data_IF_664717603829
#
_entry.id   IF_664717603829
#
_cell.length_a   1.000
_cell.length_b   1.000
_cell.length_c   1.000
_cell.angle_alpha   90.00
_cell.angle_beta   90.00
_cell.angle_gamma   90.00
#
_symmetry.space_group_name_H-M   'P 1'
#
loop_
_entity.id
_entity.type
_entity.pdbx_description
1 polymer ?
#
# COMPACT_ATOMS: atom_id res chain seq x y z
N UNK A 1 -8.27 -18.55 29.57
CA UNK A 1 -9.29 -19.89 28.48
C UNK A 1 -8.85 -19.50 27.46
N UNK A 2 -8.05 -20.38 26.47
CA UNK A 2 -7.60 -20.51 25.05
C UNK A 2 -8.18 -20.12 23.92
N UNK A 3 -8.35 -18.86 23.71
CA UNK A 3 -8.94 -18.46 22.00
C UNK A 3 -8.41 -19.28 20.96
N UNK A 4 -7.36 -20.32 21.50
CA UNK A 4 -7.08 -20.92 20.05
C UNK A 4 -7.84 -22.03 19.78
N UNK A 5 -8.92 -22.03 19.51
CA UNK A 5 -10.15 -22.76 19.27
C UNK A 5 -9.43 -23.73 17.73
N UNK A 6 -9.41 -24.84 17.99
CA UNK A 6 -9.15 -25.71 16.82
C UNK A 6 -8.90 -25.31 15.28
N UNK A 7 -7.85 -24.46 14.92
CA UNK A 7 -7.39 -23.69 14.12
C UNK A 7 -6.22 -24.70 12.95
N UNK A 8 -6.50 -25.33 12.19
CA UNK A 8 -5.73 -25.98 11.27
C UNK A 8 -4.78 -25.07 10.60
N UNK A 9 -4.48 -23.93 10.21
CA UNK A 9 -4.19 -23.00 9.76
C UNK A 9 -2.53 -23.22 9.93
N UNK A 10 -1.65 -23.40 9.55
CA UNK A 10 -0.19 -23.54 8.96
C UNK A 10 0.50 -22.36 9.88
N UNK A 11 -0.02 -21.22 10.22
CA UNK A 11 0.61 -19.41 10.21
C UNK A 11 -0.51 -18.98 11.09
N UNK A 12 -0.47 -18.43 11.98
CA UNK A 12 -1.92 -17.95 13.11
C UNK A 12 -0.93 -17.08 13.81
N UNK A 13 -1.42 -15.59 14.08
CA UNK A 13 -1.46 -14.45 14.86
C UNK A 13 -2.21 -13.72 15.34
N UNK A 14 -1.84 -13.38 16.70
CA UNK A 14 -2.67 -12.51 17.55
C UNK A 14 -1.67 -11.53 17.80
N UNK A 15 -3.02 -10.14 17.73
CA UNK A 15 -2.60 -8.80 17.76
C UNK A 15 -2.93 -8.76 19.59
N UNK A 16 -2.85 -8.42 20.33
CA UNK A 16 -3.10 -8.13 21.63
C UNK A 16 -2.25 -7.11 22.66
N UNK A 17 -3.40 -7.05 24.05
CA UNK A 17 -1.99 -6.48 25.04
C UNK A 17 -1.44 -5.45 24.56
N UNK A 18 -2.53 -4.06 24.39
CA UNK A 18 -1.53 -2.64 24.24
C UNK A 18 -0.74 -2.55 24.85
N UNK A 19 -0.10 -1.45 25.37
CA UNK A 19 1.32 -0.90 26.30
C UNK A 19 1.48 0.38 25.47
N UNK A 20 1.23 1.07 26.36
CA UNK A 20 2.01 2.46 26.43
C UNK A 20 3.08 2.69 26.96
N UNK A 21 4.33 3.45 26.07
CA UNK A 21 5.55 3.87 26.11
C UNK A 21 5.77 5.40 26.08
N UNK A 22 7.20 5.36 27.40
CA UNK A 22 7.17 6.83 27.73
C UNK A 22 8.22 7.15 27.74
N UNK A 23 8.73 7.13 26.59
CA UNK A 23 10.14 7.60 26.49
C UNK A 23 10.69 9.19 26.03
N UNK A 24 11.39 9.56 26.75
CA UNK A 24 12.14 11.15 27.24
C UNK A 24 11.71 12.04 26.12
N UNK A 25 11.20 11.47 24.82
CA UNK A 25 10.57 12.40 24.06
C UNK A 25 9.63 12.32 23.34
N UNK A 26 9.26 10.83 23.18
CA UNK A 26 7.98 10.78 23.15
C UNK A 26 7.16 9.78 23.64
N UNK A 27 5.99 9.78 23.43
CA UNK A 27 5.36 8.80 23.85
C UNK A 27 4.40 7.82 22.09
N UNK A 28 4.40 6.99 22.29
CA UNK A 28 4.34 5.89 21.52
C UNK A 28 3.44 4.54 22.08
N UNK A 29 2.71 3.44 21.55
CA UNK A 29 2.24 2.59 21.70
C UNK A 29 2.30 1.33 20.92
N UNK A 30 2.80 0.27 21.61
CA UNK A 30 2.85 -1.31 21.00
C UNK A 30 2.15 -1.91 21.10
N UNK A 31 2.05 -3.10 20.34
CA UNK A 31 1.00 -3.79 20.27
C UNK A 31 1.56 -5.61 20.54
N UNK A 32 1.64 -6.79 21.30
CA UNK A 32 1.98 -7.45 21.39
C UNK A 32 1.57 -8.77 19.94
N UNK A 33 2.12 -9.09 19.76
CA UNK A 33 2.02 -9.92 18.34
C UNK A 33 2.37 -11.32 18.79
N UNK A 34 1.57 -12.29 19.01
CA UNK A 34 1.99 -13.83 19.06
C UNK A 34 1.99 -14.65 18.06
N UNK A 35 3.10 -15.08 17.59
CA UNK A 35 3.08 -15.46 16.15
C UNK A 35 2.99 -17.63 16.60
N UNK A 36 1.98 -18.14 15.40
CA UNK A 36 2.49 -19.78 15.82
C UNK A 36 2.75 -19.91 14.63
N UNK A 37 3.19 -21.21 14.40
CA UNK A 37 3.75 -21.69 12.99
C UNK A 37 3.94 -23.20 12.80
N UNK A 38 3.64 -23.99 11.91
CA UNK A 38 4.18 -25.11 11.97
C UNK A 38 5.09 -25.62 10.52
N UNK A 39 5.65 -23.99 9.93
CA UNK A 39 6.11 -23.76 9.00
C UNK A 39 7.55 -24.00 9.45
N UNK A 40 8.24 -24.57 8.30
CA UNK A 40 9.85 -25.24 8.30
C UNK A 40 10.65 -23.75 7.92
N UNK A 41 10.31 -22.65 7.48
CA UNK A 41 11.15 -21.70 8.05
C UNK A 41 11.05 -20.67 9.23
N UNK A 42 10.51 -21.25 10.46
CA UNK A 42 9.90 -21.30 11.93
C UNK A 42 11.02 -21.61 12.64
N UNK A 43 11.64 -21.02 13.20
CA UNK A 43 12.46 -22.05 14.09
C UNK A 43 12.25 -22.49 15.15
N UNK A 44 10.63 -21.34 15.80
CA UNK A 44 10.64 -21.23 16.84
C UNK A 44 8.93 -21.58 16.74
N UNK A 45 8.31 -22.32 17.84
CA UNK A 45 7.00 -22.93 17.53
C UNK A 45 5.94 -21.59 17.72
N UNK A 46 6.30 -20.62 18.50
CA UNK A 46 5.76 -19.60 19.42
C UNK A 46 6.82 -18.08 19.22
N UNK A 47 6.69 -17.37 18.53
CA UNK A 47 7.21 -15.96 18.54
C UNK A 47 6.41 -15.11 19.37
N UNK A 48 6.88 -14.48 19.98
CA UNK A 48 6.45 -12.71 20.73
C UNK A 48 7.41 -11.62 20.49
N UNK A 49 6.83 -10.94 19.56
CA UNK A 49 7.48 -9.69 19.60
C UNK A 49 6.22 -8.27 19.73
N UNK A 50 6.74 -7.50 20.00
CA UNK A 50 6.24 -5.74 19.97
C UNK A 50 6.42 -4.88 18.67
N UNK A 51 5.55 -4.32 17.97
CA UNK A 51 5.29 -3.29 16.93
C UNK A 51 4.30 -2.25 17.57
N UNK A 52 4.51 -1.01 16.73
CA UNK A 52 3.91 0.52 16.94
C UNK A 52 3.53 -0.07 15.97
N UNK A 53 2.07 0.72 15.30
CA UNK A 53 1.83 1.22 14.33
C UNK A 53 2.59 1.63 12.87
N UNK A 54 3.38 2.64 13.18
CA UNK A 54 4.33 2.93 12.12
C UNK A 54 5.13 1.67 11.74
N UNK A 55 4.93 0.51 12.43
CA UNK A 55 5.90 -0.40 12.08
C UNK A 55 4.78 -1.44 10.98
N UNK A 56 3.78 -1.51 11.30
CA UNK A 56 2.33 -1.92 10.36
C UNK A 56 2.59 -1.12 9.17
N UNK A 57 2.98 -0.47 9.26
CA UNK A 57 2.73 0.95 7.76
C UNK A 57 4.32 0.37 6.87
N UNK A 58 5.25 0.36 7.84
CA UNK A 58 6.59 0.00 6.75
C UNK A 58 6.39 -1.29 6.32
N UNK A 59 5.18 -2.36 7.14
CA UNK A 59 5.14 -3.82 6.24
C UNK A 59 4.42 -3.55 5.11
N UNK A 60 3.28 -2.61 5.63
CA UNK A 60 2.29 -2.76 4.06
C UNK A 60 2.95 -1.98 2.54
N UNK A 61 4.08 -0.98 3.25
CA UNK A 61 5.01 -0.69 2.23
C UNK A 61 5.75 -1.29 1.19
N UNK A 62 6.23 -2.61 2.42
CA UNK A 62 7.22 -3.23 1.91
C UNK A 62 6.40 -4.45 0.97
N UNK A 63 5.29 -5.03 1.42
CA UNK A 63 4.70 -5.56 0.57
C UNK A 63 4.10 -5.10 -0.57
N UNK A 64 3.57 -3.80 -0.51
CA UNK A 64 3.34 -3.43 -1.81
C UNK A 64 4.66 -3.04 -2.86
N UNK A 65 5.85 -2.57 -1.79
CA UNK A 65 6.91 -2.42 -3.41
C UNK A 65 7.25 -3.75 -3.96
N UNK A 66 6.62 -5.35 -3.19
CA UNK A 66 7.43 -5.91 -3.29
C UNK A 66 6.57 -6.73 -4.30
N UNK A 67 5.18 -6.07 -4.27
CA UNK A 67 3.84 -7.44 -5.16
C UNK A 67 2.98 -6.31 -5.66
N UNK A 68 3.74 -5.15 -6.17
CA UNK A 68 3.19 -3.79 -7.23
C UNK A 68 1.81 -4.40 -7.25
N UNK A 69 0.98 -5.21 -8.41
CA UNK A 69 0.41 -5.70 -9.32
C UNK A 69 -0.73 -6.47 -8.13
N UNK A 70 -0.19 -6.40 -6.77
CA UNK A 70 -0.97 -7.41 -6.07
C UNK A 70 -2.24 -6.47 -5.25
N UNK A 71 -3.28 -6.76 -4.79
CA UNK A 71 -3.73 -5.92 -3.91
C UNK A 71 -3.68 -6.58 -2.56
N UNK A 72 -2.79 -5.15 -1.71
CA UNK A 72 -2.16 -5.25 -0.53
C UNK A 72 -3.27 -4.90 0.22
N UNK A 73 -4.19 -5.81 1.35
CA UNK A 73 -4.94 -5.08 2.15
C UNK A 73 -4.54 -3.94 2.69
N UNK A 74 -5.77 -3.02 2.54
CA UNK A 74 -5.60 -1.67 3.45
C UNK A 74 -5.07 -2.05 5.17
N UNK A 75 -4.48 -0.52 5.77
CA UNK A 75 -4.16 -0.22 6.67
C UNK A 75 -5.42 0.33 7.27
N UNK A 76 -5.67 0.22 8.39
CA UNK A 76 -7.14 1.01 9.21
C UNK A 76 -6.52 2.49 9.11
N UNK A 77 -7.18 3.42 7.99
CA UNK A 77 -6.67 4.88 7.79
C UNK A 77 -6.33 5.83 9.31
N UNK A 78 -5.81 6.68 9.22
CA UNK A 78 -5.34 7.90 9.72
C UNK A 78 -6.31 8.63 10.60
N UNK A 79 -7.44 8.36 9.74
CA UNK A 79 -8.65 9.86 9.57
C UNK A 79 -9.86 8.74 9.92
N UNK A 80 -10.15 7.63 10.32
CA UNK A 80 -11.57 6.95 11.03
C UNK A 80 -12.38 7.59 11.85
N UNK A 81 -13.51 7.39 11.94
CA UNK A 81 -13.78 8.33 13.64
C UNK A 81 -13.21 8.12 14.46
N UNK A 82 -12.27 7.15 14.94
CA UNK A 82 -11.12 7.38 15.95
C UNK A 82 -10.17 8.81 15.83
N UNK A 83 -9.98 9.29 14.73
CA UNK A 83 -9.51 10.47 15.42
C UNK A 83 -10.14 11.62 15.75
N UNK A 84 -11.53 11.87 16.00
CA UNK A 84 -11.99 12.63 17.03
C UNK A 84 -12.29 11.92 18.19
N UNK A 85 -11.37 10.68 18.52
CA UNK A 85 -10.76 10.21 20.01
C UNK A 85 -9.73 10.40 20.47
N UNK A 86 -8.94 10.98 21.96
CA UNK A 86 -7.84 10.99 21.86
C UNK A 86 -6.99 10.08 21.77
N UNK A 87 -5.71 9.96 20.99
CA UNK A 87 -5.00 9.00 20.20
C UNK A 87 -4.49 7.90 21.39
N UNK A 88 -4.85 8.82 22.44
CA UNK A 88 -4.31 8.26 23.92
C UNK A 88 -5.59 7.09 24.56
N UNK A 89 -6.79 7.24 23.98
CA UNK A 89 -7.72 7.13 25.01
C UNK A 89 -8.06 5.39 24.18
N UNK A 90 -8.71 4.74 25.36
CA UNK A 90 -8.87 3.37 25.91
C UNK A 90 -9.63 3.05 24.68
N UNK A 91 -10.61 3.53 24.11
CA UNK A 91 -11.34 2.93 22.90
C UNK A 91 -10.83 3.10 21.70
N UNK A 92 -9.66 4.16 21.40
CA UNK A 92 -9.35 4.36 20.25
C UNK A 92 -7.84 3.61 20.21
N UNK A 93 -7.58 2.76 21.36
CA UNK A 93 -6.36 1.65 21.66
C UNK A 93 -7.07 0.64 21.07
N UNK A 94 -7.93 -0.08 21.53
CA UNK A 94 -8.80 -0.99 21.34
C UNK A 94 -9.24 -1.29 19.68
N UNK A 95 -10.47 -0.19 19.68
CA UNK A 95 -10.16 -0.15 18.37
C UNK A 95 -9.02 -0.28 16.96
N UNK A 96 -8.05 0.25 17.07
CA UNK A 96 -7.00 0.03 16.32
C UNK A 96 -5.93 -1.25 16.48
N UNK A 97 -6.37 -1.76 17.83
CA UNK A 97 -6.09 -2.83 17.95
C UNK A 97 -6.60 -4.14 17.23
N UNK A 98 -7.42 -4.08 17.05
CA UNK A 98 -8.63 -4.80 16.57
C UNK A 98 -8.43 -4.46 14.96
N UNK A 99 -8.66 -3.69 14.17
CA UNK A 99 -8.24 -3.40 13.18
C UNK A 99 -6.83 -4.35 12.90
N UNK A 100 -6.02 -4.00 13.14
CA UNK A 100 -4.13 -4.21 12.85
C UNK A 100 -4.57 -5.46 13.43
N UNK A 101 -5.00 -6.27 14.12
CA UNK A 101 -5.67 -7.70 14.37
C UNK A 101 -5.58 -8.42 12.71
N UNK A 102 -7.04 -7.45 12.59
CA UNK A 102 -7.57 -8.05 10.99
C UNK A 102 -6.92 -8.22 10.11
N UNK A 103 -6.23 -6.67 10.02
CA UNK A 103 -5.11 -6.40 8.80
C UNK A 103 -4.21 -7.55 8.61
N UNK A 104 -3.35 -8.02 10.01
CA UNK A 104 -2.21 -9.07 9.72
C UNK A 104 -2.82 -10.48 9.65
N UNK A 105 -4.18 -11.04 9.98
CA UNK A 105 -4.71 -11.99 9.71
C UNK A 105 -4.91 -12.03 8.06
N UNK A 106 -5.41 -11.18 7.66
CA UNK A 106 -5.44 -11.24 6.19
C UNK A 106 -4.14 -11.39 5.36
N UNK A 107 -3.10 -10.68 5.64
CA UNK A 107 -1.84 -11.05 5.15
C UNK A 107 -0.96 -12.44 5.43
N UNK A 108 -1.24 -12.91 6.61
CA UNK A 108 -1.02 -14.07 6.68
C UNK A 108 -1.87 -15.01 6.12
N UNK A 109 -3.02 -14.84 6.47
CA UNK A 109 -4.04 -15.75 5.18
C UNK A 109 -3.79 -15.98 3.84
N UNK A 110 -3.17 -15.07 3.14
CA UNK A 110 -3.24 -14.71 1.55
C UNK A 110 -1.84 -15.60 1.38
N UNK A 111 -2.00 -16.61 0.00
CA UNK A 111 -1.50 -17.45 -0.28
C UNK A 111 0.17 -16.65 -0.42
N UNK A 112 0.50 -16.10 -1.05
CA UNK A 112 1.33 -15.32 -1.75
C UNK A 112 2.24 -14.71 -0.27
N UNK A 113 0.85 -13.39 -0.05
CA UNK A 113 2.04 -12.26 1.10
C UNK A 113 2.23 -13.37 2.43
N UNK A 114 2.09 -14.28 2.86
CA UNK A 114 2.07 -15.59 4.07
C UNK A 114 3.67 -15.62 3.57
N UNK A 115 4.22 -15.60 3.12
CA UNK A 115 5.60 -16.03 2.28
C UNK A 115 6.36 -14.71 2.24
N UNK A 116 6.01 -13.96 2.19
CA UNK A 116 7.02 -12.84 2.36
C UNK A 116 8.04 -12.86 3.36
N UNK A 117 9.32 -12.20 2.82
CA UNK A 117 10.68 -12.57 3.61
C UNK A 117 10.29 -11.49 4.93
N UNK A 118 9.87 -9.98 4.46
CA UNK A 118 9.25 -8.83 5.20
C UNK A 118 8.22 -9.28 6.25
N UNK A 119 7.46 -10.10 5.89
CA UNK A 119 6.22 -10.57 7.13
C UNK A 119 7.29 -11.52 7.90
N UNK A 120 8.28 -12.21 7.54
CA UNK A 120 8.90 -13.12 8.38
C UNK A 120 10.09 -12.27 9.70
N UNK A 121 10.10 -11.04 8.91
CA UNK A 121 11.32 -10.52 9.84
C UNK A 121 9.83 -9.49 11.13
N UNK A 122 8.49 -8.60 10.03
CA UNK A 122 7.67 -8.52 11.10
C UNK A 122 7.32 -8.96 12.37
N UNK A 123 6.76 -10.55 11.99
CA UNK A 123 6.52 -11.64 12.94
C UNK A 123 7.96 -12.18 14.13
N UNK A 124 9.24 -12.32 13.55
CA UNK A 124 10.18 -12.75 14.11
C UNK A 124 10.67 -11.92 14.97
N UNK A 125 11.74 -11.15 14.23
CA UNK A 125 12.77 -9.87 14.86
C UNK A 125 12.75 -9.22 16.09
N UNK A 126 13.71 -9.33 16.62
CA UNK A 126 13.52 -8.48 18.16
C UNK A 126 13.19 -6.67 17.67
N UNK A 127 12.39 -5.76 18.75
CA UNK A 127 12.53 -4.71 18.95
C UNK A 127 14.11 -4.03 18.36
N UNK A 128 14.99 -4.11 19.27
CA UNK A 128 16.56 -3.82 18.47
C UNK A 128 16.70 -4.04 17.08
N UNK A 129 16.83 -5.35 16.31
CA UNK A 129 17.33 -5.84 15.37
C UNK A 129 15.71 -5.12 13.86
N UNK A 130 14.87 -4.83 14.61
CA UNK A 130 14.07 -4.80 13.66
C UNK A 130 14.14 -3.01 13.53
N UNK A 131 14.60 -2.22 14.19
CA UNK A 131 14.85 -0.65 14.09
C UNK A 131 15.51 -0.57 12.65
N UNK A 132 16.65 -1.75 12.87
CA UNK A 132 17.60 -1.55 11.56
C UNK A 132 17.67 -2.01 10.17
N UNK A 133 16.49 -3.08 10.65
CA UNK A 133 15.77 -3.52 8.51
C UNK A 133 14.78 -2.26 8.25
N UNK A 134 13.79 -1.63 9.70
CA UNK A 134 13.31 0.33 9.29
C UNK A 134 13.61 1.36 8.59
N UNK A 135 15.13 1.00 9.33
CA UNK A 135 16.62 2.20 8.74
C UNK A 135 16.86 2.25 7.54
N UNK A 136 17.17 0.82 7.29
CA UNK A 136 17.98 0.21 5.91
C UNK A 136 16.74 0.73 4.60
N UNK A 137 15.88 1.78 4.71
CA UNK A 137 15.51 2.22 3.46
C UNK A 137 16.13 2.02 2.29
N UNK A 138 16.15 0.96 1.02
CA UNK A 138 17.13 1.62 0.34
C UNK A 138 16.89 2.31 -0.86
N UNK A 139 18.78 3.11 0.19
CA UNK A 139 18.76 4.44 -0.77
C UNK A 139 19.51 4.39 -2.67
N UNK A 140 19.51 2.68 -3.10
CA UNK A 140 20.24 2.28 -4.13
C UNK A 140 18.98 2.19 -5.13
N UNK A 141 18.04 1.78 -4.87
CA UNK A 141 17.31 1.21 -6.49
C UNK A 141 16.11 2.42 -6.72
N UNK A 142 15.79 2.62 -5.83
CA UNK A 142 14.81 3.78 -6.02
C UNK A 142 14.83 4.91 -6.60
N UNK A 143 16.09 5.29 -6.74
CA UNK A 143 16.58 6.29 -7.43
C UNK A 143 16.59 6.17 -8.86
N UNK A 144 16.94 4.96 -9.24
CA UNK A 144 16.61 4.52 -11.11
C UNK A 144 15.43 4.77 -11.52
N UNK A 145 14.63 3.73 -10.21
CA UNK A 145 13.18 4.11 -11.01
C UNK A 145 12.33 5.89 -10.81
N UNK A 146 12.64 6.55 -9.83
CA UNK A 146 12.23 7.79 -9.93
C UNK A 146 12.39 8.62 -11.18
N UNK A 147 13.76 8.34 -11.86
CA UNK A 147 14.08 9.24 -13.11
C UNK A 147 13.20 9.07 -13.87
N UNK A 148 12.45 7.48 -14.46
CA UNK A 148 12.03 7.08 -15.45
C UNK A 148 10.89 7.05 -15.30
N UNK A 149 10.40 7.32 -13.50
CA UNK A 149 8.67 7.66 -13.25
C UNK A 149 8.25 9.14 -13.91
N UNK A 150 9.23 10.08 -13.64
CA UNK A 150 8.65 11.27 -13.80
C UNK A 150 8.77 11.26 -15.53
N UNK A 151 9.50 10.78 -16.60
CA UNK A 151 9.07 10.44 -17.78
C UNK A 151 7.93 10.04 -18.18
N UNK A 152 7.33 8.54 -17.87
CA UNK A 152 6.58 7.66 -17.38
C UNK A 152 5.25 8.57 -17.30
N UNK A 153 5.52 9.49 -16.50
CA UNK A 153 4.00 10.77 -16.06
C UNK A 153 3.43 11.47 -16.78
N UNK A 154 4.18 12.01 -18.03
CA UNK A 154 3.99 12.74 -19.34
C UNK A 154 2.83 11.64 -20.46
N UNK A 155 3.82 10.08 -20.41
CA UNK A 155 3.14 9.19 -21.56
C UNK A 155 1.70 8.72 -20.97
N UNK A 156 0.86 8.61 -21.85
CA UNK A 156 -0.03 8.18 -21.99
C UNK A 156 0.15 6.67 -22.47
N UNK A 157 -0.77 5.48 -21.67
CA UNK A 157 -0.98 4.18 -22.13
C UNK A 157 -1.36 4.15 -23.55
N UNK A 158 -0.63 3.85 -24.20
CA UNK A 158 -1.13 3.64 -26.30
C UNK A 158 -2.54 3.01 -26.24
N UNK A 159 -2.75 1.66 -25.27
CA UNK A 159 -3.46 0.68 -25.13
C UNK A 159 -3.76 0.03 -23.89
N UNK A 160 -4.74 0.25 -22.98
CA UNK A 160 -5.27 -0.15 -22.22
C UNK A 160 -6.21 -1.62 -22.58
N UNK A 161 -5.84 -2.80 -21.86
CA UNK A 161 -6.87 -3.65 -22.34
C UNK A 161 -8.31 -3.13 -21.38
N UNK A 162 -9.29 -3.71 -22.45
CA UNK A 162 -10.44 -3.41 -22.07
C UNK A 162 -11.28 -3.95 -20.68
N UNK A 163 -10.64 -5.14 -20.12
CA UNK A 163 -10.88 -5.65 -19.11
C UNK A 163 -10.80 -4.41 -17.45
N UNK A 164 -9.00 -4.13 -18.20
CA UNK A 164 -8.81 -3.01 -17.01
C UNK A 164 -9.74 -1.80 -16.95
N UNK A 165 -10.21 -1.51 -18.13
CA UNK A 165 -10.88 -0.54 -18.08
C UNK A 165 -12.57 -0.42 -17.34
N UNK A 166 -12.94 -1.84 -17.38
CA UNK A 166 -14.06 -2.10 -16.97
C UNK A 166 -13.86 -2.00 -15.52
N UNK A 167 -12.83 -2.55 -15.05
CA UNK A 167 -12.81 -2.77 -13.27
C UNK A 167 -12.70 -1.56 -13.14
N UNK A 168 -11.73 -0.70 -13.79
CA UNK A 168 -11.73 0.66 -13.06
C UNK A 168 -13.04 1.70 -13.18
N UNK A 169 -13.62 1.20 -14.14
CA UNK A 169 -14.84 1.81 -14.35
C UNK A 169 -16.24 1.48 -13.05
N UNK A 170 -16.11 0.19 -12.73
CA UNK A 170 -16.46 -0.65 -11.91
C UNK A 170 -16.02 -0.14 -10.49
N UNK A 171 -15.09 0.09 -10.11
CA UNK A 171 -14.38 0.45 -8.91
C UNK A 171 -14.58 2.12 -8.58
N UNK A 172 -14.91 2.56 -9.34
CA UNK A 172 -15.27 4.35 -9.35
C UNK A 172 -16.87 4.93 -9.14
N UNK A 173 -17.37 3.70 -9.84
CA UNK A 173 -18.80 3.91 -9.68
C UNK A 173 -19.63 3.26 -8.20
N UNK A 174 -18.54 1.95 -7.92
CA UNK A 174 -18.86 1.48 -6.31
C UNK A 174 -18.23 2.12 -5.48
N UNK A 175 -17.13 2.86 -5.50
CA UNK A 175 -16.89 3.71 -4.43
C UNK A 175 -17.34 5.17 -4.47
N UNK A 176 -18.39 5.64 -5.19
CA UNK A 176 -19.13 6.63 -4.94
C UNK A 176 -20.35 6.59 -4.90
N UNK A 177 -21.06 5.02 -5.03
CA UNK A 177 -22.26 5.06 -3.91
C UNK A 177 -21.81 4.22 -2.42
N UNK A 178 -20.46 3.84 -2.57
CA UNK A 178 -20.09 3.27 -1.17
C UNK A 178 -20.08 4.72 -0.30
N UNK A 179 -19.21 5.57 -0.83
CA UNK A 179 -19.45 6.92 -0.47
C UNK A 179 -20.98 7.90 0.08
N UNK A 180 -21.40 7.46 -0.86
CA UNK A 180 -23.24 8.12 -0.30
C UNK A 180 -23.72 7.46 0.67
N UNK A 181 -23.66 6.08 0.51
CA UNK A 181 -23.93 4.62 1.87
C UNK A 181 -23.66 5.22 3.12
N UNK A 182 -21.77 5.85 3.19
CA UNK A 182 -20.78 5.89 3.83
C UNK A 182 -21.58 7.32 4.68
N UNK A 183 -22.23 8.33 4.06
CA UNK A 183 -22.73 9.53 4.15
C UNK A 183 -24.19 8.95 5.37
N UNK A 184 -25.19 8.60 4.36
CA UNK A 184 -26.33 8.60 4.88
C UNK A 184 -26.05 7.95 6.13
N UNK A 185 -25.06 6.74 6.66
CA UNK A 185 -25.28 5.79 7.87
C UNK A 185 -24.17 6.99 8.47
N UNK A 186 -23.42 8.05 8.36
CA UNK A 186 -23.19 9.09 9.28
C UNK A 186 -24.45 9.71 9.78
N UNK A 187 -25.09 10.45 8.79
CA UNK A 187 -26.43 10.98 8.88
C UNK A 187 -27.54 10.40 9.85
N UNK A 188 -27.65 8.89 9.82
CA UNK A 188 -28.34 8.40 10.63
C UNK A 188 -27.80 8.12 12.00
N UNK A 189 -26.43 7.73 12.33
CA UNK A 189 -25.93 8.10 13.46
C UNK A 189 -26.22 8.98 14.17
N UNK A 190 -25.66 9.81 13.83
CA UNK A 190 -25.82 11.56 14.38
C UNK A 190 -27.33 11.74 14.91
N UNK A 191 -28.10 11.73 14.02
CA UNK A 191 -29.67 12.02 14.13
C UNK A 191 -30.21 11.02 15.20
N UNK A 192 -29.77 9.46 15.31
CA UNK A 192 -30.29 8.82 16.65
C UNK A 192 -29.31 9.23 17.59
N UNK A 193 -28.15 9.71 17.99
CA UNK A 193 -27.55 10.10 18.94
C UNK A 193 -27.65 11.28 19.73
N UNK A 194 -28.43 12.30 18.34
CA UNK A 194 -28.99 13.94 19.10
C UNK A 194 -30.73 13.14 19.69
N UNK A 195 -30.91 12.21 19.37
CA UNK A 195 -32.42 11.72 19.76
C UNK A 195 -32.23 10.75 21.43
N UNK A 196 -31.32 10.61 21.07
CA UNK A 196 -30.79 9.30 22.38
C UNK A 196 -30.69 10.84 23.52
N UNK A 197 -30.03 11.60 23.27
CA UNK A 197 -29.90 12.96 24.05
C UNK A 197 -30.87 13.48 24.45
N UNK A 198 -32.33 13.63 23.55
CA UNK A 198 -33.12 14.19 24.31
C UNK A 198 -34.24 13.44 25.06
N UNK A 199 -33.98 11.90 24.85
CA UNK A 199 -35.09 10.87 25.60
C UNK A 199 -34.23 11.03 26.83
N UNK A 200 -32.59 11.05 27.22
CA UNK A 200 -32.44 11.49 28.49
C UNK A 200 -32.26 13.37 29.38
N UNK A 201 -32.79 13.54 28.39
CA UNK A 201 -33.16 15.07 29.15
C UNK A 201 -34.62 14.68 29.51
N UNK A 202 -35.78 14.10 29.22
CA UNK A 202 -37.11 13.72 29.35
C UNK A 202 -37.70 13.05 29.86
N UNK A 203 -36.86 11.95 30.59
CA UNK A 203 -36.92 11.21 31.40
C UNK A 203 -36.64 11.87 33.45
N UNK A 204 -35.87 12.59 33.12
CA UNK A 204 -35.83 13.61 34.62
C UNK A 204 -37.04 14.55 34.83
N UNK A 205 -37.07 15.32 33.61
CA UNK A 205 -38.23 15.70 33.32
C UNK A 205 -39.87 15.47 34.23
N UNK A 206 -39.94 14.29 33.56
CA UNK A 206 -41.30 13.59 33.71
C UNK A 206 -41.31 12.75 35.28
N UNK A 207 -39.75 12.63 35.60
CA UNK A 207 -39.83 12.13 37.30
C UNK A 207 -39.87 13.33 38.38
N UNK A 208 -39.55 14.59 37.58
CA UNK A 208 -39.42 15.83 38.12
C UNK A 208 -41.30 16.17 38.57
N UNK A 209 -42.13 16.35 37.24
CA UNK A 209 -43.26 16.66 37.52
C UNK A 209 -44.33 15.88 38.30
N UNK A 210 -43.56 14.02 38.23
CA UNK A 210 -44.96 13.25 38.87
C UNK A 210 -44.41 13.77 41.09
N UNK A 211 -43.49 14.69 41.29
CA UNK A 211 -43.11 15.21 42.32
C UNK A 211 -44.07 16.50 42.80
N UNK A 212 -44.36 17.12 41.39
CA UNK A 212 -45.49 18.66 42.35
C UNK A 212 -46.44 18.23 41.51
N UNK A 213 -46.88 17.31 40.71
CA UNK A 213 -48.70 16.44 40.43
C UNK A 213 -48.84 15.17 41.07
N UNK A 214 -49.12 15.61 42.58
CA UNK A 214 -49.33 13.66 43.10
C UNK A 214 -50.42 12.98 42.23
N UNK A 215 -51.59 13.11 41.63
CA UNK A 215 -52.66 13.04 41.36
C UNK A 215 -52.60 11.92 40.40
N UNK A 216 -51.14 12.52 39.59
CA UNK A 216 -50.91 12.12 37.69
C UNK A 216 -49.76 11.36 38.12
N UNK A 217 -49.34 11.46 39.40
CA UNK A 217 -47.64 10.90 39.62
C UNK A 217 -47.56 9.65 38.88
N UNK A 218 -48.49 8.18 38.96
CA UNK A 218 -48.29 6.88 38.40
C UNK A 218 -48.14 7.05 37.00
N UNK A 219 -49.34 8.03 36.22
CA UNK A 219 -48.75 7.91 34.92
C UNK A 219 -47.80 8.83 34.63
N UNK A 220 -47.30 9.56 34.97
CA UNK A 220 -46.02 10.63 34.98
C UNK A 220 -44.52 9.43 34.89
N UNK A 221 -44.77 8.91 36.00
CA UNK A 221 -43.70 7.69 36.10
C UNK A 221 -43.53 6.80 35.17
N UNK A 222 -44.99 6.55 34.99
CA UNK A 222 -45.12 4.97 33.26
C UNK A 222 -44.74 5.93 32.44
N UNK A 223 -44.40 6.92 31.90
CA UNK A 223 -44.25 7.90 30.89
C UNK A 223 -42.72 7.59 30.94
N UNK A 224 -42.01 8.05 32.23
CA UNK A 224 -40.76 8.12 32.46
C UNK A 224 -40.19 7.20 32.76
N UNK A 225 -40.12 5.99 33.00
CA UNK A 225 -39.99 4.62 32.56
C UNK A 225 -40.35 4.29 31.14
N UNK A 226 -41.39 4.45 30.31
CA UNK A 226 -40.83 4.16 29.18
C UNK A 226 -40.30 4.54 28.08
N UNK A 227 -39.89 5.93 28.23
CA UNK A 227 -38.84 6.99 28.12
C UNK A 227 -36.93 6.27 28.30
N UNK A 228 -37.38 6.36 29.31
CA UNK A 228 -35.75 5.20 29.76
C UNK A 228 -35.67 4.11 29.21
N UNK A 229 -36.50 2.94 29.24
CA UNK A 229 -36.71 1.78 28.41
C UNK A 229 -36.15 2.18 26.74
N UNK A 230 -36.71 3.07 26.36
CA UNK A 230 -36.67 3.31 24.60
C UNK A 230 -34.95 4.07 24.78
N UNK A 231 -34.50 4.95 25.62
CA UNK A 231 -33.14 5.23 25.74
C UNK A 231 -32.35 3.71 25.70
N UNK A 232 -32.48 3.28 26.79
CA UNK A 232 -31.55 1.90 26.72
C UNK A 232 -31.59 1.07 25.43
N UNK A 233 -32.66 0.84 24.93
CA UNK A 233 -32.96 0.36 23.41
C UNK A 233 -32.13 1.12 22.43
N UNK A 234 -31.72 1.94 22.27
CA UNK A 234 -31.34 2.67 21.35
C UNK A 234 -30.02 3.08 21.80
N UNK A 235 -29.23 3.46 23.00
CA UNK A 235 -28.43 2.99 23.28
C UNK A 235 -27.57 1.90 22.69
N UNK A 236 -28.05 0.21 22.99
CA UNK A 236 -27.60 -0.70 22.14
C UNK A 236 -27.96 -0.65 21.00
N UNK A 237 -28.72 -0.38 20.44
CA UNK A 237 -28.52 0.00 19.06
C UNK A 237 -27.48 0.58 18.53
N UNK A 238 -26.86 1.96 18.95
CA UNK A 238 -25.64 2.75 18.58
C UNK A 238 -24.80 2.41 19.16
N UNK A 239 -24.43 0.84 20.02
CA UNK A 239 -23.03 0.35 20.32
C UNK A 239 -22.72 -0.76 19.55
N UNK A 240 -23.99 -1.61 18.84
CA UNK A 240 -23.78 -2.57 17.91
C UNK A 240 -23.57 -2.45 16.45
N UNK A 241 -23.27 -0.95 15.91
CA UNK A 241 -23.33 -0.91 14.81
C UNK A 241 -22.17 -0.55 13.97
N UNK A 242 -21.48 -2.26 13.02
CA UNK A 242 -21.06 -2.20 12.17
C UNK A 242 -20.19 -1.56 10.94
N UNK A 243 -18.95 -0.85 11.28
CA UNK A 243 -18.63 -0.27 9.98
C UNK A 243 -17.66 -1.10 8.63
N UNK A 244 -18.99 -1.52 8.57
CA UNK A 244 -18.25 -2.84 7.39
C UNK A 244 -18.21 -2.36 6.03
N UNK A 245 -18.68 -0.84 5.44
CA UNK A 245 -18.82 -0.32 4.36
C UNK A 245 -17.76 0.06 4.17
N UNK A 246 -17.06 0.72 5.62
CA UNK A 246 -16.20 1.54 5.23
C UNK A 246 -14.94 0.59 5.04
N UNK A 247 -14.49 -0.22 5.55
CA UNK A 247 -13.80 -1.24 4.99
C UNK A 247 -13.50 -1.51 3.76
N UNK A 248 -15.13 -1.64 3.00
CA UNK A 248 -15.07 -1.75 1.44
C UNK A 248 -14.79 -0.57 0.51
N UNK A 249 -14.74 0.63 1.08
CA UNK A 249 -14.16 1.72 0.78
C UNK A 249 -12.72 1.82 0.62
N UNK A 250 -11.87 1.11 1.56
CA UNK A 250 -10.56 1.12 1.67
C UNK A 250 -10.28 0.11 0.67
N UNK A 251 -10.73 -0.88 0.71
CA UNK A 251 -10.28 -2.48 -0.47
C UNK A 251 -10.22 -1.41 -1.70
N UNK A 252 -11.50 -0.65 -2.43
CA UNK A 252 -11.82 -0.43 -3.23
C UNK A 252 -10.70 0.55 -3.57
N UNK A 253 -10.07 1.70 -3.03
CA UNK A 253 -8.59 2.94 -3.04
C UNK A 253 -7.67 0.88 -3.21
N UNK A 254 -7.46 0.07 -2.02
CA UNK A 254 -6.11 -0.83 -2.35
C UNK A 254 -6.58 -1.13 -4.12
N UNK A 255 -7.59 -1.88 -4.65
CA UNK A 255 -7.67 -1.76 -5.76
C UNK A 255 -7.30 -0.80 -7.03
N UNK A 256 -7.81 0.18 -6.85
CA UNK A 256 -7.77 1.70 -7.65
C UNK A 256 -6.06 1.95 -7.32
N UNK A 257 -5.33 1.77 -6.62
CA UNK A 257 -3.88 1.97 -6.44
C UNK A 257 -3.29 0.96 -7.17
N UNK A 258 -3.49 0.03 -7.09
CA UNK A 258 -2.75 -1.85 -7.44
C UNK A 258 -3.49 -1.51 -9.32
N UNK A 259 -4.20 -1.05 -9.95
CA UNK A 259 -4.33 -0.57 -10.92
C UNK A 259 -3.60 0.76 -11.29
N UNK A 260 -3.47 1.79 -10.62
CA UNK A 260 -2.85 2.61 -10.85
C UNK A 260 -1.20 2.56 -11.00
N UNK A 261 -0.63 1.56 -10.03
CA UNK A 261 0.41 0.82 -10.19
C UNK A 261 0.81 -0.36 -11.28
N UNK A 262 -0.06 -0.80 -11.79
CA UNK A 262 -0.02 -1.37 -13.12
C UNK A 262 0.18 -0.63 -14.18
N UNK A 263 -0.55 0.03 -14.37
CA UNK A 263 -0.63 1.35 -15.59
C UNK A 263 0.91 1.84 -15.24
N UNK A 264 1.55 2.41 -14.20
CA UNK A 264 2.92 2.68 -14.34
C UNK A 264 3.52 1.91 -14.66
N UNK A 265 3.71 0.76 -14.10
CA UNK A 265 4.66 -0.45 -15.51
C UNK A 265 4.35 -0.76 -16.15
N UNK A 266 3.47 -0.69 -16.91
CA UNK A 266 3.00 -0.65 -18.22
C UNK A 266 3.74 0.46 -19.59
N UNK A 267 3.23 1.40 -18.91
CA UNK A 267 4.40 2.65 -19.16
C UNK A 267 5.48 2.63 -19.59
N UNK A 268 6.30 2.03 -18.07
CA UNK A 268 7.51 1.95 -18.36
C UNK A 268 8.11 0.98 -19.01
N UNK A 269 7.30 -0.71 -19.13
CA UNK A 269 7.48 -1.10 -20.52
C UNK A 269 7.33 -0.62 -21.77
N UNK A 270 6.10 0.13 -22.23
CA UNK A 270 6.53 0.10 -23.24
C UNK A 270 7.67 1.59 -23.36
N UNK A 271 7.95 2.67 -22.89
CA UNK A 271 9.29 3.18 -23.37
C UNK A 271 10.09 2.32 -23.14
N UNK A 272 10.44 1.47 -22.70
CA UNK A 272 11.62 0.74 -22.45
C UNK A 272 11.36 -0.64 -24.05
N UNK A 273 10.83 -0.72 -24.37
CA UNK A 273 11.04 -1.62 -25.75
C UNK A 273 10.72 -0.31 -26.84
N UNK A 274 10.23 0.82 -26.68
CA UNK A 274 10.57 1.47 -28.07
C UNK A 274 12.00 2.15 -27.56
N UNK A 275 12.92 2.66 -26.51
CA UNK A 275 13.95 2.34 -26.50
C UNK A 275 14.73 1.40 -26.92
N UNK A 276 14.64 0.34 -26.59
CA UNK A 276 14.74 -0.97 -26.85
C UNK A 276 15.12 -1.10 -28.65
N UNK A 277 14.06 -0.74 -29.35
CA UNK A 277 14.25 -0.52 -30.77
C UNK A 277 14.48 0.41 -31.15
N UNK A 278 15.16 1.38 -30.83
CA UNK A 278 15.64 2.75 -31.39
C UNK A 278 17.26 2.26 -31.37
N UNK A 279 17.26 1.27 -30.37
CA UNK A 279 19.11 0.78 -30.20
C UNK A 279 19.54 -0.22 -31.10
N UNK A 280 18.29 -1.36 -31.41
CA UNK A 280 18.35 -2.41 -32.30
C UNK A 280 18.81 -1.59 -33.92
N UNK A 281 17.98 -0.42 -34.24
CA UNK A 281 17.98 0.12 -34.74
C UNK A 281 19.48 1.22 -35.72
N UNK A 282 19.53 1.73 -34.15
CA UNK A 282 20.89 2.10 -34.37
C UNK A 282 22.40 1.06 -34.55
N UNK A 283 22.03 0.11 -33.85
CA UNK A 283 23.12 -1.25 -34.35
C UNK A 283 23.11 -1.50 -35.15
N UNK A 284 22.36 -1.63 -35.63
CA UNK A 284 21.86 -2.59 -37.53
C UNK A 284 22.32 -1.25 -38.37
N UNK A 285 22.41 -0.46 -38.20
CA UNK A 285 23.10 1.06 -38.80
C UNK A 285 24.47 0.73 -38.89
N UNK A 286 24.65 1.04 -37.43
CA UNK A 286 26.61 1.01 -37.05
C UNK A 286 27.28 -0.36 -38.43
N UNK A 287 26.44 -1.78 -38.04
CA UNK A 287 26.86 -2.45 -38.36
C UNK A 287 26.76 -2.58 -40.19
N UNK A 288 26.00 -2.16 -40.85
CA UNK A 288 26.03 -1.31 -42.16
C UNK A 288 26.75 -0.87 -42.40
N UNK A 289 27.52 0.71 -41.73
CA UNK A 289 28.41 1.04 -42.28
C UNK A 289 29.82 -0.05 -42.03
N UNK A 290 30.14 -0.69 -41.02
CA UNK A 290 31.39 -1.42 -41.04
C UNK A 290 31.62 -2.53 -42.12
N UNK A 291 30.46 -2.76 -42.72
CA UNK A 291 30.41 -3.89 -43.87
C UNK A 291 31.03 -3.26 -44.57
N UNK A 292 30.16 -1.68 -45.36
CA UNK A 292 30.59 -1.17 -46.42
C UNK A 292 32.13 -0.36 -45.98
N UNK A 293 32.30 0.06 -44.87
CA UNK A 293 33.88 0.14 -44.59
C UNK A 293 35.05 -1.07 -45.12
N UNK A 294 34.60 -2.62 -44.14
CA UNK A 294 35.19 -3.68 -45.00
C UNK A 294 35.39 -4.16 -46.04
N UNK A 295 34.69 -4.06 -47.19
CA UNK A 295 34.52 -4.39 -48.03
C UNK A 295 35.01 -3.25 -49.25
N UNK A 296 35.16 -1.84 -48.51
CA UNK A 296 36.01 -0.75 -49.16
C UNK A 296 37.79 -1.31 -49.06
N UNK A 297 38.26 -1.49 -47.79
CA UNK A 297 39.55 -1.93 -47.81
C UNK A 297 39.68 -3.39 -48.31
N UNK A 298 38.51 -3.96 -48.55
CA UNK A 298 39.06 -5.09 -49.41
C UNK A 298 39.35 -4.58 -51.03
N UNK A 299 38.43 -3.54 -51.55
CA UNK A 299 39.10 -3.16 -52.68
C UNK A 299 40.13 -2.64 -52.72
N UNK A 300 40.44 -2.20 -51.79
CA UNK A 300 42.07 -1.17 -52.08
C UNK A 300 43.28 -2.28 -51.61
N UNK A 301 43.22 -3.02 -50.91
CA UNK A 301 43.94 -4.09 -50.86
C UNK A 301 44.18 -5.01 -52.04
N UNK A 302 43.15 -5.54 -52.82
CA UNK A 302 43.14 -5.68 -53.94
C UNK A 302 44.01 -4.93 -55.31
N UNK A 303 42.94 -4.19 -55.30
CA UNK A 303 44.14 -2.54 -56.09
C UNK A 303 45.80 -2.64 -56.19
N UNK A 304 45.46 -2.88 -54.70
CA UNK A 304 47.77 -2.60 -54.42
C UNK A 304 48.13 -4.12 -54.56
N UNK A 305 47.15 -5.05 -54.77
CA UNK A 305 47.80 -6.51 -55.14
C UNK A 305 48.18 -6.36 -56.58
N UNK A 306 47.20 -6.04 -57.71
CA UNK A 306 47.31 -5.64 -58.93
C UNK A 306 48.55 -5.20 -59.38
N UNK A 307 48.72 -3.91 -58.86
CA UNK A 307 49.76 -2.98 -59.28
C UNK A 307 51.02 -3.32 -59.21
N UNK A 308 51.96 -3.82 -59.92
CA UNK A 308 53.17 -3.83 -60.55
C UNK A 308 53.14 -2.12 -61.02
N UNK A 309 53.79 -1.56 -60.36
CA UNK A 309 54.25 0.13 -60.21
C UNK A 309 54.05 0.72 -61.22
N UNK A 310 53.07 1.72 -61.13
CA UNK A 310 52.94 3.13 -61.73
C UNK A 310 51.91 4.33 -60.78
N UNK A 311 52.73 5.00 -60.17
CA UNK A 311 52.42 6.44 -59.52
C UNK A 311 50.53 6.81 -59.94
N UNK A 312 49.98 6.81 -59.33
CA UNK A 312 48.39 7.12 -59.40
C UNK A 312 48.23 8.64 -58.75
N UNK A 313 47.84 9.88 -59.45
CA UNK A 313 48.14 10.67 -58.89
C UNK A 313 46.86 10.67 -57.82
N UNK A 314 46.82 10.80 -56.92
CA UNK A 314 45.76 11.18 -55.81
C UNK A 314 45.05 12.54 -55.71
N UNK A 315 43.71 12.90 -56.10
CA UNK A 315 43.09 13.81 -56.42
C UNK A 315 42.89 14.74 -54.80
N UNK A 316 42.70 15.60 -54.40
CA UNK A 316 42.66 15.89 -52.73
C UNK A 316 41.63 15.26 -52.24
N UNK A 317 41.89 15.12 -50.63
CA UNK A 317 41.21 14.30 -49.71
C UNK A 317 39.82 14.98 -49.74
N UNK A 318 38.77 14.30 -49.74
CA UNK A 318 37.32 14.20 -49.62
C UNK A 318 37.31 14.48 -47.97
N UNK A 319 37.18 15.48 -47.62
CA UNK A 319 37.38 16.15 -46.11
C UNK A 319 35.65 14.74 -45.30
N UNK A 320 35.94 13.80 -44.40
CA UNK A 320 35.30 13.04 -43.89
C UNK A 320 35.12 14.12 -42.62
N UNK A 321 33.94 14.29 -42.42
CA UNK A 321 33.27 14.67 -41.20
C UNK A 321 34.16 13.88 -39.81
N UNK A 322 34.70 14.58 -39.01
CA UNK A 322 35.26 13.89 -37.66
C UNK A 322 33.94 13.67 -36.82
N UNK A 323 33.20 12.48 -36.97
CA UNK A 323 32.76 12.38 -35.53
C UNK A 323 33.30 11.87 -34.54
N UNK A 324 33.43 12.77 -33.81
CA UNK A 324 34.14 12.68 -32.32
C UNK A 324 33.06 11.84 -31.34
N UNK A 325 33.33 10.46 -31.56
CA UNK A 325 33.02 9.86 -30.32
C UNK A 325 33.76 10.34 -29.22
N UNK A 326 33.41 11.38 -28.58
CA UNK A 326 33.04 11.28 -27.02
C UNK A 326 32.88 10.34 -26.51
N UNK A 327 33.64 9.00 -26.56
CA UNK A 327 33.67 8.16 -25.31
C UNK A 327 33.78 8.92 -24.10
N UNK A 328 32.87 8.98 -23.08
CA UNK A 328 33.26 9.40 -21.87
C UNK A 328 34.04 8.29 -21.26
N UNK A 329 35.37 9.01 -20.88
CA UNK A 329 36.36 7.93 -20.15
C UNK A 329 35.75 7.47 -18.45
N UNK A 330 34.48 7.65 -18.46
CA UNK A 330 34.02 7.13 -16.86
C UNK A 330 33.74 5.73 -16.74
N UNK A 331 33.89 5.09 -18.44
CA UNK A 331 33.06 3.56 -17.75
C UNK A 331 34.52 2.29 -18.76
N UNK A 332 35.70 2.95 -18.02
CA UNK A 332 36.63 2.43 -18.76
C UNK A 332 37.77 1.56 -17.42
N UNK A 333 36.93 2.28 -15.98
CA UNK A 333 37.69 2.01 -15.01
C UNK A 333 37.40 1.34 -13.87
N UNK A 334 36.32 0.81 -14.72
CA UNK A 334 35.11 -0.47 -13.41
C UNK A 334 35.81 -1.93 -13.86
N UNK A 335 36.29 -2.26 -14.77
CA UNK A 335 36.82 -3.55 -15.14
C UNK A 335 38.11 -3.57 -15.02
N UNK A 336 38.99 -3.73 -13.60
CA UNK A 336 40.29 -3.89 -13.42
C UNK A 336 39.88 -4.29 -11.88
#
# INVERSE_FOLDING_TARGET
MSDFQTDSRDLQVKVDNPQKHLETLETYITFRITTKSTRPEFKEEEYVVRRRYNDFIWLREKLVDSYPTRIIPPMPGKHTLLAQLDRYSKEFIIARMKLLHVFLNRVVNHPILSCDKNLYIFLTTKPAEFLIHRKNRGNVLVKMTDSLQNIASTSTIKQRHFEFEQIRDYCTALSEKLATVDKINHRIHKERQDYLLELHQLHPIFTLWATSEPELAPFLLAIAKAIECNAVAHQKLLENVTNEEREYISYVDAVKNALSRRDSMQIEYEMTVEELAKKRLEKDQIRHYQQCMNAWEEILTGLKLDGIGSEVSVGPPIKIPKLTLSVSSSLLQQIK
#
